data_IF_424470190465
#
_entry.id   IF_424470190465
#
_cell.length_a   1.000
_cell.length_b   1.000
_cell.length_c   1.000
_cell.angle_alpha   90.00
_cell.angle_beta   90.00
_cell.angle_gamma   90.00
#
_symmetry.space_group_name_H-M   'P 1'
#
loop_
_entity.id
_entity.type
_entity.pdbx_description
1 polymer ?
#
# COMPACT_ATOMS: atom_id res chain seq x y z
N UNK A 1 21.93 18.77 19.66
CA UNK A 1 20.86 17.40 19.47
C UNK A 1 20.00 18.84 19.10
N UNK A 2 19.09 18.28 17.83
CA UNK A 2 18.19 19.13 17.77
C UNK A 2 17.21 18.94 17.65
N UNK A 3 16.47 20.38 18.60
CA UNK A 3 15.41 20.49 19.45
C UNK A 3 14.14 20.59 18.60
N UNK A 4 13.62 19.51 17.47
CA UNK A 4 12.66 19.78 16.83
C UNK A 4 11.31 19.92 17.71
N UNK A 5 11.10 19.47 19.02
CA UNK A 5 9.85 20.14 19.79
C UNK A 5 9.96 21.17 20.46
N UNK A 6 11.26 22.15 20.79
CA UNK A 6 11.19 22.89 21.46
C UNK A 6 10.20 24.27 20.96
N UNK A 7 10.36 24.40 19.56
CA UNK A 7 9.53 25.58 18.85
C UNK A 7 7.73 24.87 18.30
N UNK A 8 7.05 23.88 19.24
CA UNK A 8 6.05 23.41 19.04
C UNK A 8 4.97 24.24 19.83
N UNK A 9 4.16 24.19 19.03
CA UNK A 9 2.83 24.83 19.54
C UNK A 9 2.44 26.18 18.48
N UNK A 10 2.41 25.54 17.04
CA UNK A 10 1.86 25.71 15.91
C UNK A 10 1.17 24.97 15.35
N UNK A 11 1.03 24.99 13.98
CA UNK A 11 0.70 24.30 12.74
C UNK A 11 1.69 23.41 12.33
N UNK A 12 1.32 21.93 12.46
CA UNK A 12 2.74 20.71 12.03
C UNK A 12 2.94 20.64 10.65
N UNK A 13 4.04 20.38 9.87
CA UNK A 13 4.21 20.36 8.36
C UNK A 13 5.27 19.81 7.68
N UNK A 14 5.14 18.90 6.73
CA UNK A 14 5.94 18.08 6.19
C UNK A 14 5.66 18.84 4.70
N UNK A 15 7.25 18.88 4.31
CA UNK A 15 7.79 18.68 3.07
C UNK A 15 8.28 17.59 2.47
N UNK A 16 8.21 17.71 0.71
CA UNK A 16 9.05 16.53 0.34
C UNK A 16 9.39 17.41 -0.99
N UNK A 17 10.62 16.71 -1.06
CA UNK A 17 11.52 17.01 -2.62
C UNK A 17 11.55 15.43 -2.86
N UNK A 18 11.38 15.41 -4.26
CA UNK A 18 11.58 14.04 -4.82
C UNK A 18 12.68 14.58 -5.98
N UNK A 19 13.80 13.83 -6.09
CA UNK A 19 14.96 13.48 -7.24
C UNK A 19 14.81 12.27 -7.93
N UNK A 20 14.48 12.37 -8.91
CA UNK A 20 14.41 11.23 -10.12
C UNK A 20 15.44 10.79 -10.57
N UNK A 21 16.56 11.56 -10.60
CA UNK A 21 17.58 11.59 -11.10
C UNK A 21 19.13 10.98 -10.17
N UNK A 22 18.60 11.31 -8.91
CA UNK A 22 19.45 10.15 -7.87
C UNK A 22 18.25 9.02 -7.21
N UNK A 23 17.64 8.86 -7.86
CA UNK A 23 16.20 8.36 -7.04
C UNK A 23 16.03 8.24 -5.16
N UNK A 24 15.83 9.50 -5.04
CA UNK A 24 16.08 10.25 -3.54
C UNK A 24 14.89 10.90 -3.69
N UNK A 25 13.91 10.67 -2.40
CA UNK A 25 12.92 11.61 -1.57
C UNK A 25 13.64 12.49 -0.36
N UNK A 26 13.59 13.10 -0.29
CA UNK A 26 13.82 14.02 0.68
C UNK A 26 12.87 14.67 1.48
N UNK A 27 12.73 14.59 2.98
CA UNK A 27 11.50 15.09 3.71
C UNK A 27 12.09 15.95 4.52
N UNK A 28 11.01 17.02 4.88
CA UNK A 28 11.22 17.80 6.24
C UNK A 28 9.96 18.14 6.84
N UNK A 29 10.36 17.94 8.18
CA UNK A 29 9.37 17.66 9.75
C UNK A 29 9.77 19.15 10.14
N UNK A 30 8.33 19.94 10.31
CA UNK A 30 8.23 21.02 10.97
C UNK A 30 7.47 22.33 11.21
N UNK A 31 7.80 23.25 11.88
CA UNK A 31 6.68 24.01 11.45
C UNK A 31 6.34 24.75 10.10
N UNK A 32 5.35 25.54 9.37
CA UNK A 32 5.78 26.17 8.25
C UNK A 32 6.68 27.39 7.91
N UNK A 33 6.70 27.89 9.27
CA UNK A 33 7.74 29.30 9.32
C UNK A 33 9.47 28.72 9.38
N UNK A 34 9.43 26.99 10.28
CA UNK A 34 10.93 27.17 10.20
C UNK A 34 11.68 26.44 8.92
N UNK A 35 10.20 25.88 8.32
CA UNK A 35 10.17 25.08 6.76
C UNK A 35 10.90 26.03 5.72
N UNK A 36 9.95 26.90 5.84
CA UNK A 36 9.91 28.40 4.56
C UNK A 36 11.49 29.16 5.26
N UNK A 37 11.96 29.39 6.53
CA UNK A 37 12.95 29.78 6.63
C UNK A 37 14.53 28.68 6.14
N UNK A 38 14.10 27.62 6.37
CA UNK A 38 15.05 26.87 5.85
C UNK A 38 15.16 26.95 4.13
N UNK A 39 14.17 26.63 3.57
CA UNK A 39 14.08 26.45 2.00
C UNK A 39 14.76 28.21 1.17
N UNK A 40 14.24 29.11 1.94
CA UNK A 40 15.51 30.54 1.61
C UNK A 40 16.46 30.80 1.96
N UNK A 41 16.87 30.14 3.25
CA UNK A 41 18.50 30.15 3.48
C UNK A 41 19.57 28.93 2.59
N UNK A 42 18.40 28.45 1.45
CA UNK A 42 18.93 27.08 0.01
C UNK A 42 18.93 26.22 0.50
N UNK A 43 17.89 25.52 1.01
CA UNK A 43 18.11 24.38 1.56
C UNK A 43 19.57 23.92 2.05
N UNK A 44 20.13 23.71 3.38
CA UNK A 44 21.20 23.34 3.50
C UNK A 44 21.23 21.96 3.52
N UNK A 45 22.14 20.99 3.38
CA UNK A 45 21.90 19.68 3.87
C UNK A 45 21.88 19.34 5.30
N UNK A 46 22.56 20.13 6.24
CA UNK A 46 22.09 19.76 7.86
C UNK A 46 21.01 20.69 7.82
N UNK A 47 20.07 19.91 8.49
CA UNK A 47 18.80 20.72 9.61
C UNK A 47 19.55 21.80 10.43
N UNK A 48 18.87 22.91 10.40
CA UNK A 48 18.81 23.88 11.19
C UNK A 48 17.52 23.50 12.48
N UNK A 49 18.03 24.21 13.76
CA UNK A 49 16.80 23.90 14.41
C UNK A 49 15.36 24.49 14.48
N UNK A 50 14.15 23.51 14.79
CA UNK A 50 13.24 23.74 14.31
C UNK A 50 12.55 22.49 12.83
N UNK A 51 13.46 22.14 13.11
CA UNK A 51 13.37 20.95 11.59
C UNK A 51 14.00 19.95 11.95
N UNK A 52 13.54 18.85 11.05
CA UNK A 52 14.51 17.36 10.78
C UNK A 52 14.09 17.15 9.32
N UNK A 53 15.00 17.01 8.71
CA UNK A 53 15.94 16.08 7.55
C UNK A 53 15.82 14.61 7.56
N UNK A 54 14.51 13.77 6.64
CA UNK A 54 14.83 12.88 6.31
C UNK A 54 15.26 12.52 4.98
N UNK A 55 16.13 11.19 4.37
CA UNK A 55 16.81 11.07 3.12
C UNK A 55 16.26 9.52 2.88
N UNK A 56 15.41 9.29 2.05
CA UNK A 56 15.41 7.84 1.52
C UNK A 56 14.96 7.92 0.18
N UNK A 57 15.26 6.52 -0.51
CA UNK A 57 14.64 6.08 -1.69
C UNK A 57 13.18 6.55 -2.49
N UNK A 58 12.86 6.86 -3.17
CA UNK A 58 11.91 7.01 -4.14
C UNK A 58 11.12 6.32 -3.73
N UNK A 59 10.01 5.99 -3.02
CA UNK A 59 8.93 5.09 -2.97
C UNK A 59 8.98 4.80 -1.75
N UNK A 60 9.59 4.98 -0.47
CA UNK A 60 9.73 4.72 0.77
C UNK A 60 8.01 5.27 1.58
N UNK A 61 8.01 6.47 1.26
CA UNK A 61 6.49 6.77 2.09
C UNK A 61 5.24 5.86 1.96
N UNK A 62 5.33 4.67 0.21
CA UNK A 62 4.49 3.89 0.32
C UNK A 62 4.67 2.41 1.18
N UNK A 63 6.12 2.26 1.41
CA UNK A 63 6.54 1.37 2.25
C UNK A 63 6.43 2.03 3.90
N UNK A 64 6.58 2.88 4.13
CA UNK A 64 6.37 3.46 5.54
C UNK A 64 4.19 3.53 6.06
N UNK A 65 3.55 3.83 5.12
CA UNK A 65 2.40 3.60 5.13
C UNK A 65 1.96 1.91 5.40
N UNK A 66 2.75 1.39 4.32
CA UNK A 66 2.37 -0.14 4.47
C UNK A 66 3.16 -0.55 5.64
N UNK A 67 3.76 -0.38 6.36
CA UNK A 67 4.91 -0.63 7.54
C UNK A 67 3.80 -0.38 8.74
N UNK A 68 3.38 0.74 8.85
CA UNK A 68 2.64 1.45 9.83
C UNK A 68 0.69 0.93 9.69
N UNK A 69 0.59 0.40 8.51
CA UNK A 69 -0.61 -0.67 9.09
C UNK A 69 -0.82 -2.00 9.20
N UNK A 70 0.53 -2.69 9.18
CA UNK A 70 0.88 -4.00 9.58
C UNK A 70 1.39 -4.36 10.59
N UNK A 71 2.64 -3.36 11.35
CA UNK A 71 2.91 -3.98 12.34
C UNK A 71 2.21 -3.03 13.39
N UNK A 72 1.41 -4.27 14.06
CA UNK A 72 0.15 -3.59 15.05
C UNK A 72 0.53 -3.00 16.25
N UNK A 73 1.86 -2.95 16.63
CA UNK A 73 2.51 -2.47 17.91
C UNK A 73 2.70 -0.82 17.18
N UNK A 74 2.89 -0.14 16.50
CA UNK A 74 3.40 0.67 16.01
C UNK A 74 2.05 1.98 16.06
N UNK A 75 0.91 1.19 15.34
CA UNK A 75 -0.14 2.37 15.61
C UNK A 75 -0.51 2.21 16.92
N UNK A 76 -0.69 1.22 17.57
CA UNK A 76 -1.75 1.08 18.52
C UNK A 76 -0.90 1.95 19.86
N UNK A 77 0.67 1.76 19.95
CA UNK A 77 1.00 2.85 20.95
C UNK A 77 0.86 4.18 20.87
N UNK A 78 0.79 4.68 19.35
CA UNK A 78 0.32 5.98 19.08
C UNK A 78 -1.07 6.60 19.62
N UNK A 79 -2.19 5.57 19.25
CA UNK A 79 -3.26 5.48 19.71
C UNK A 79 -3.50 5.42 21.21
N UNK A 80 -2.51 4.70 22.08
CA UNK A 80 -3.21 4.87 23.19
C UNK A 80 -2.38 5.86 23.94
N UNK A 81 -1.01 6.59 23.44
CA UNK A 81 -0.71 7.56 23.81
C UNK A 81 -1.57 9.29 23.79
N UNK A 82 -2.18 8.96 22.86
CA UNK A 82 -3.21 10.07 22.37
C UNK A 82 -4.57 9.76 23.08
N UNK A 83 -4.97 8.45 23.45
CA UNK A 83 -5.85 8.61 24.51
C UNK A 83 -5.70 8.95 25.62
N UNK A 84 -4.53 9.08 26.55
CA UNK A 84 -3.90 9.26 27.18
C UNK A 84 -3.94 10.80 27.64
N UNK A 85 -3.65 11.30 26.63
CA UNK A 85 -3.30 12.90 26.19
C UNK A 85 -4.84 13.37 25.94
N UNK A 86 -5.98 12.91 26.10
CA UNK A 86 -7.38 13.01 26.00
C UNK A 86 -7.76 13.17 27.39
N UNK A 87 -6.58 13.10 28.35
CA UNK A 87 -7.45 13.38 29.82
C UNK A 87 -7.46 14.59 29.98
N UNK A 88 -8.69 15.43 30.90
CA UNK A 88 -9.24 16.99 31.20
C UNK A 88 -8.25 16.98 32.75
N UNK A 89 -8.11 15.91 33.44
CA UNK A 89 -7.69 16.36 34.48
C UNK A 89 -6.03 16.58 34.99
N UNK A 90 -5.61 15.44 33.59
CA UNK A 90 -3.83 15.37 33.05
C UNK A 90 -3.18 17.11 32.63
N UNK A 91 -4.53 17.82 31.76
CA UNK A 91 -3.98 18.96 31.23
C UNK A 91 -4.40 19.97 32.22
N UNK A 92 -5.46 19.84 33.65
CA UNK A 92 -5.49 20.72 34.55
C UNK A 92 -4.05 20.48 35.56
N UNK A 93 -3.93 19.31 35.58
CA UNK A 93 -2.31 19.29 36.85
C UNK A 93 -1.35 19.39 36.33
N UNK A 94 -1.35 19.54 34.97
CA UNK A 94 0.44 19.76 34.05
C UNK A 94 0.80 18.61 34.15
N UNK A 95 0.29 16.76 34.30
CA UNK A 95 1.00 16.37 34.37
C UNK A 95 1.26 15.43 32.88
N UNK A 96 0.16 15.39 31.79
CA UNK A 96 0.42 15.59 30.22
C UNK A 96 1.61 16.21 29.74
N UNK A 97 2.38 16.98 30.56
CA UNK A 97 3.54 17.28 30.15
C UNK A 97 4.82 15.62 29.91
N UNK A 98 4.56 15.27 31.11
CA UNK A 98 5.43 13.50 31.28
C UNK A 98 5.09 13.08 29.78
N UNK A 99 3.62 12.98 29.69
CA UNK A 99 2.99 12.41 28.51
C UNK A 99 3.95 12.73 27.52
N UNK A 100 4.18 13.73 27.35
CA UNK A 100 4.07 14.72 26.15
C UNK A 100 5.68 14.33 25.95
N UNK A 101 6.58 14.06 26.79
CA UNK A 101 8.39 13.76 27.15
C UNK A 101 7.84 12.33 26.63
N UNK A 102 7.29 11.35 27.04
CA UNK A 102 7.36 9.77 26.46
C UNK A 102 6.87 9.63 24.79
N UNK A 103 6.07 10.88 24.34
CA UNK A 103 5.50 10.61 23.24
C UNK A 103 6.84 11.09 22.30
N UNK A 104 7.25 12.10 22.82
CA UNK A 104 8.55 12.35 21.48
C UNK A 104 10.11 11.34 21.90
N UNK A 105 10.11 10.66 22.81
CA UNK A 105 10.99 9.28 22.18
C UNK A 105 10.46 8.18 21.54
N UNK A 106 9.11 8.14 20.99
CA UNK A 106 8.85 7.60 19.95
C UNK A 106 9.09 8.05 18.71
N UNK A 107 9.59 9.38 18.88
CA UNK A 107 10.15 9.75 17.46
C UNK A 107 11.16 9.57 16.72
N UNK A 108 11.34 8.80 15.67
CA UNK A 108 12.78 8.17 15.18
C UNK A 108 13.60 8.69 14.75
N UNK A 109 15.11 9.20 15.07
CA UNK A 109 16.03 10.25 14.51
C UNK A 109 16.46 9.28 13.76
N UNK A 110 16.72 8.18 13.35
CA UNK A 110 17.25 7.42 12.51
C UNK A 110 17.34 7.69 10.91
N UNK A 111 18.03 6.94 10.09
CA UNK A 111 17.65 7.20 8.82
C UNK A 111 17.01 6.12 8.16
N UNK A 112 16.38 5.34 8.63
CA UNK A 112 15.43 4.07 8.67
C UNK A 112 14.15 5.21 9.35
N UNK A 113 13.91 5.87 9.49
CA UNK A 113 12.37 6.45 10.30
C UNK A 113 11.43 6.80 9.72
N UNK A 114 10.79 5.48 9.82
CA UNK A 114 9.50 5.69 9.36
C UNK A 114 8.45 7.28 9.37
N UNK A 115 8.18 7.59 8.22
CA UNK A 115 7.98 9.18 8.03
C UNK A 115 6.83 9.33 8.38
N UNK A 116 5.80 8.43 8.03
CA UNK A 116 4.60 8.25 7.91
C UNK A 116 4.20 8.53 9.76
N UNK A 117 5.06 7.63 10.23
CA UNK A 117 4.89 7.56 11.99
C UNK A 117 5.53 8.87 12.76
N UNK A 118 6.45 8.99 12.54
CA UNK A 118 7.32 10.38 13.03
C UNK A 118 6.00 11.68 12.81
N UNK A 119 5.38 11.60 10.92
CA UNK A 119 5.13 12.93 11.41
C UNK A 119 3.49 13.00 12.07
N UNK A 120 3.08 11.90 12.45
CA UNK A 120 1.90 11.57 13.54
C UNK A 120 2.25 11.86 14.48
N UNK A 121 2.90 11.49 15.09
CA UNK A 121 4.13 12.03 16.49
C UNK A 121 4.07 13.09 16.49
N UNK A 122 4.84 13.90 15.74
CA UNK A 122 5.34 15.75 15.30
C UNK A 122 3.74 15.96 15.70
N UNK A 123 2.78 15.49 14.99
CA UNK A 123 1.63 16.75 14.65
C UNK A 123 0.71 16.02 15.96
N UNK A 124 0.52 14.97 16.86
CA UNK A 124 0.01 14.89 18.02
C UNK A 124 0.64 15.72 19.20
N UNK A 125 2.34 15.89 19.12
CA UNK A 125 2.47 16.59 20.10
C UNK A 125 2.46 18.27 20.03
N UNK A 126 2.88 18.71 18.76
CA UNK A 126 2.26 20.14 18.45
C UNK A 126 1.31 20.23 18.53
N UNK A 127 0.08 20.18 18.35
CA UNK A 127 -1.47 20.29 18.47
C UNK A 127 -1.58 20.43 19.68
N UNK A 128 -1.09 19.00 20.91
CA UNK A 128 -1.42 19.13 22.00
C UNK A 128 -0.83 20.55 22.62
N UNK A 129 0.29 20.53 22.68
CA UNK A 129 1.04 21.92 22.68
C UNK A 129 0.15 23.24 22.30
N UNK A 130 -0.37 23.20 21.37
CA UNK A 130 -1.04 24.10 20.81
C UNK A 130 -2.46 24.89 21.57
N UNK A 131 -2.99 23.50 21.89
CA UNK A 131 -4.20 23.57 22.71
C UNK A 131 -3.81 24.04 24.59
N UNK A 132 -2.71 23.15 24.96
CA UNK A 132 -2.33 23.39 26.40
C UNK A 132 -1.79 24.86 26.18
N UNK A 133 -1.24 25.26 25.18
CA UNK A 133 -0.82 26.85 25.49
C UNK A 133 -1.80 27.85 25.01
N UNK A 134 -2.79 27.52 24.91
CA UNK A 134 -3.98 28.36 24.64
C UNK A 134 -5.11 28.46 26.12
N UNK A 135 -4.94 26.70 26.73
CA UNK A 135 -5.73 26.87 28.24
C UNK A 135 -4.84 27.44 29.00
N UNK A 136 -3.87 27.33 29.25
CA UNK A 136 -2.52 28.34 30.41
C UNK A 136 -3.02 29.49 29.86
N UNK A 137 -3.62 30.15 28.72
CA UNK A 137 -3.90 31.62 29.11
C UNK A 137 -5.06 32.45 30.34
N UNK A 138 -4.14 32.68 31.12
CA UNK A 138 -4.47 33.88 32.21
C UNK A 138 -6.20 33.76 32.38
N UNK A 139 -6.66 32.98 33.10
CA UNK A 139 -8.53 33.29 33.39
C UNK A 139 -8.74 33.12 34.69
N UNK A 140 -9.15 34.13 35.08
CA UNK A 140 -9.55 33.85 37.03
C UNK A 140 -10.86 33.11 37.07
N UNK A 141 -11.08 31.61 36.64
CA UNK A 141 -12.05 31.23 36.69
C UNK A 141 -12.12 30.11 38.03
N UNK A 142 -13.17 29.21 38.69
CA UNK A 142 -13.21 28.64 39.19
C UNK A 142 -12.78 27.31 39.13
N UNK A 143 -12.45 26.26 40.31
CA UNK A 143 -11.69 24.98 39.91
C UNK A 143 -12.81 24.41 38.88
N UNK A 144 -14.29 24.50 39.05
CA UNK A 144 -15.22 23.76 37.80
C UNK A 144 -14.69 24.30 36.54
N UNK A 145 -15.34 25.69 36.51
CA UNK A 145 -15.20 25.99 35.35
C UNK A 145 -13.20 26.22 34.59
N UNK A 146 -12.94 25.71 34.95
CA UNK A 146 -11.12 25.60 34.81
C UNK A 146 -11.32 24.16 33.95
N UNK A 147 -11.91 22.92 34.82
CA UNK A 147 -12.13 21.80 34.21
C UNK A 147 -13.07 21.75 32.81
N UNK A 148 -14.24 22.04 32.97
CA UNK A 148 -14.99 22.36 32.01
C UNK A 148 -14.40 23.19 30.58
N UNK A 149 -13.46 24.45 30.89
CA UNK A 149 -12.39 24.81 30.02
C UNK A 149 -11.39 23.66 29.52
N UNK A 150 -11.02 22.57 30.07
CA UNK A 150 -9.60 21.78 30.02
C UNK A 150 -10.34 20.99 29.05
N UNK A 151 -11.90 20.51 29.30
CA UNK A 151 -12.80 19.51 28.70
C UNK A 151 -12.32 19.96 27.00
N UNK A 152 -13.14 21.12 26.96
CA UNK A 152 -13.42 21.81 25.71
C UNK A 152 -12.37 21.78 24.82
N UNK A 153 -10.88 22.39 25.32
CA UNK A 153 -9.49 21.79 24.99
C UNK A 153 -9.37 20.82 24.69
N UNK A 154 -9.58 19.60 25.31
CA UNK A 154 -8.96 18.00 24.99
C UNK A 154 -10.38 17.70 23.79
N UNK A 155 -11.61 18.34 23.46
CA UNK A 155 -12.31 17.95 22.70
C UNK A 155 -11.70 18.38 21.17
N UNK A 156 -11.18 19.65 21.30
CA UNK A 156 -10.19 20.05 19.87
C UNK A 156 -9.21 19.42 19.75
N UNK A 157 -8.38 18.70 20.38
CA UNK A 157 -7.48 18.46 20.28
C UNK A 157 -7.79 16.78 19.55
N UNK A 158 -9.22 15.75 20.33
CA UNK A 158 -9.28 14.64 19.85
C UNK A 158 -9.86 15.35 18.49
N UNK A 159 -10.61 16.18 18.21
CA UNK A 159 -10.86 16.12 16.83
C UNK A 159 -9.41 16.00 15.80
N UNK A 160 -8.68 17.22 15.91
CA UNK A 160 -7.27 17.11 15.52
C UNK A 160 -7.03 15.95 15.43
N UNK A 161 -6.82 15.28 16.12
CA UNK A 161 -5.78 13.86 16.39
C UNK A 161 -6.91 12.64 15.10
N UNK A 162 -8.05 12.66 15.63
CA UNK A 162 -8.81 11.86 14.85
C UNK A 162 -8.85 12.17 12.99
N UNK A 163 -8.39 13.50 12.55
CA UNK A 163 -7.91 13.51 11.38
C UNK A 163 -6.71 13.40 10.83
N UNK A 164 -5.90 12.64 11.76
CA UNK A 164 -4.36 12.12 11.35
C UNK A 164 -4.67 11.00 11.00
N UNK A 165 -4.94 10.26 12.40
CA UNK A 165 -5.40 8.78 12.72
C UNK A 165 -6.14 8.06 11.61
N UNK A 166 -7.38 8.57 11.60
CA UNK A 166 -8.38 7.78 10.79
C UNK A 166 -7.98 7.59 9.78
N UNK A 167 -7.36 7.66 8.90
CA UNK A 167 -7.06 7.24 7.71
C UNK A 167 -6.25 5.99 7.95
N UNK A 168 -5.27 5.73 8.74
CA UNK A 168 -4.83 4.45 8.95
C UNK A 168 -5.49 3.32 9.38
N UNK A 169 -6.33 4.10 10.92
CA UNK A 169 -7.51 3.20 11.03
C UNK A 169 -8.13 2.29 10.58
N UNK A 170 -8.74 3.01 9.45
CA UNK A 170 -9.54 2.71 8.34
C UNK A 170 -9.39 1.76 7.88
N UNK A 171 -7.69 2.17 6.93
CA UNK A 171 -7.12 1.14 6.25
C UNK A 171 -7.03 -0.20 6.74
N UNK A 172 -6.53 0.37 8.16
CA UNK A 172 -6.10 -1.92 8.70
C UNK A 172 -7.77 -2.27 9.19
N UNK A 173 -8.66 -1.81 8.91
CA UNK A 173 -9.63 -2.40 9.33
C UNK A 173 -10.51 -2.75 7.97
N UNK A 174 -9.85 -2.27 6.99
CA UNK A 174 -10.06 -2.83 5.47
C UNK A 174 -8.93 -4.00 5.23
N UNK A 175 -7.52 -4.10 5.63
CA UNK A 175 -6.25 -3.99 5.47
C UNK A 175 -6.31 -4.33 4.16
N UNK A 176 -6.40 -2.46 3.45
CA UNK A 176 -5.62 -2.10 2.65
C UNK A 176 -6.30 -0.56 2.82
N UNK A 177 -4.91 0.35 2.20
CA UNK A 177 -4.87 1.86 2.09
C UNK A 177 -5.38 2.22 0.72
N UNK A 178 -6.20 2.63 0.52
CA UNK A 178 -6.31 3.19 -0.88
C UNK A 178 -6.80 4.70 -0.35
N UNK A 179 -5.19 5.57 -1.59
CA UNK A 179 -5.09 6.46 -1.63
C UNK A 179 -6.01 7.23 -2.19
N UNK A 180 -6.36 6.81 -3.40
CA UNK A 180 -7.43 7.47 -4.39
C UNK A 180 -8.99 7.64 -3.67
N UNK A 181 -9.09 6.60 -2.71
CA UNK A 181 -10.54 7.00 -1.68
C UNK A 181 -10.22 8.21 -1.16
N UNK A 182 -8.81 8.34 -0.07
CA UNK A 182 -8.68 8.54 1.26
C UNK A 182 -8.28 10.01 0.68
N UNK A 183 -8.08 10.39 -0.79
CA UNK A 183 -7.63 12.04 -1.08
C UNK A 183 -8.89 12.18 -1.56
N UNK A 184 -9.94 11.87 -2.49
CA UNK A 184 -10.93 12.04 -2.52
C UNK A 184 -12.47 11.97 -1.87
N UNK A 185 -12.41 11.12 -0.40
CA UNK A 185 -12.82 11.62 0.39
C UNK A 185 -12.83 12.51 1.45
N UNK A 186 -11.91 13.82 1.31
CA UNK A 186 -11.36 14.84 2.05
C UNK A 186 -12.41 15.89 1.66
N UNK A 187 -12.98 16.61 2.25
CA UNK A 187 -14.23 17.66 2.16
C UNK A 187 -13.72 18.85 2.56
N UNK A 188 -12.61 18.43 3.22
CA UNK A 188 -11.60 20.23 3.28
C UNK A 188 -10.46 20.60 2.41
N UNK A 189 -10.42 21.93 2.19
CA UNK A 189 -9.42 22.51 1.33
C UNK A 189 -7.66 22.16 1.80
N UNK A 190 -7.44 21.23 1.22
CA UNK A 190 -5.73 21.19 1.22
C UNK A 190 -4.58 21.87 1.91
N UNK A 191 -4.72 22.46 2.74
CA UNK A 191 -3.67 23.61 2.89
C UNK A 191 -2.19 22.96 2.81
N UNK A 192 -1.37 23.76 1.83
CA UNK A 192 0.00 23.21 1.07
C UNK A 192 0.32 24.46 0.49
N UNK A 193 1.90 24.10 0.95
CA UNK A 193 2.58 25.39 -0.25
C UNK A 193 3.69 24.45 -1.22
N UNK A 194 4.10 25.78 -2.11
CA UNK A 194 4.86 25.05 -3.24
C UNK A 194 6.39 25.91 -3.11
N UNK A 195 7.45 26.04 -2.93
CA UNK A 195 9.21 26.74 -2.73
C UNK A 195 9.32 26.17 -4.25
N UNK A 196 9.85 27.02 -5.02
CA UNK A 196 11.21 26.76 -5.94
C UNK A 196 12.16 27.70 -5.75
N UNK A 197 13.44 26.49 -5.90
CA UNK A 197 14.41 26.69 -5.95
C UNK A 197 14.83 26.68 -7.24
N UNK A 198 16.68 27.17 -7.14
CA UNK A 198 17.05 26.56 -9.08
C UNK A 198 17.76 25.24 -8.88
N UNK A 199 17.71 24.69 -7.88
CA UNK A 199 17.98 23.05 -7.41
C UNK A 199 16.89 21.84 -7.23
N UNK A 200 15.85 22.30 -6.60
CA UNK A 200 14.92 21.62 -5.97
C UNK A 200 13.55 22.72 -6.10
N UNK A 201 12.30 21.73 -6.22
CA UNK A 201 10.72 21.34 -5.74
C UNK A 201 10.42 21.18 -4.50
N UNK A 202 10.09 22.27 -3.63
CA UNK A 202 9.84 21.48 -2.66
C UNK A 202 7.80 21.76 -2.18
N UNK A 203 7.51 20.58 -1.81
CA UNK A 203 5.79 20.51 -1.78
C UNK A 203 5.57 20.49 -0.15
N UNK A 204 4.92 21.15 0.47
CA UNK A 204 4.78 21.13 1.90
C UNK A 204 3.06 21.21 1.80
N UNK A 205 3.22 20.26 2.96
CA UNK A 205 1.38 20.19 3.27
C UNK A 205 1.32 20.46 4.74
N UNK A 206 0.52 20.91 4.62
CA UNK A 206 0.72 21.68 6.49
C UNK A 206 -0.92 20.83 7.28
N UNK A 207 -0.60 20.68 8.82
CA UNK A 207 -2.05 19.81 9.29
C UNK A 207 -2.36 18.58 8.69
N UNK A 208 -2.26 17.95 7.40
CA UNK A 208 -2.48 16.43 7.05
C UNK A 208 -1.62 15.74 5.87
N UNK A 209 -1.59 14.53 6.46
CA UNK A 209 -0.65 13.81 5.73
C UNK A 209 -2.00 13.45 4.18
N UNK A 210 -2.76 13.39 4.57
CA UNK A 210 -3.55 13.56 3.42
C UNK A 210 -3.20 14.17 2.33
N UNK A 211 -3.09 15.81 2.40
CA UNK A 211 -2.18 16.33 1.54
C UNK A 211 -0.88 16.11 0.84
N UNK A 212 -0.02 15.45 1.88
CA UNK A 212 1.67 14.99 1.62
C UNK A 212 1.19 13.59 0.78
N UNK A 213 0.12 12.53 0.50
CA UNK A 213 -0.12 11.74 0.06
C UNK A 213 -0.33 11.71 -1.34
N UNK A 214 -1.53 13.11 -1.47
CA UNK A 214 -2.01 13.81 -2.68
C UNK A 214 -1.28 14.22 -3.50
N UNK A 215 -0.16 15.49 -2.98
CA UNK A 215 0.98 15.64 -3.27
C UNK A 215 1.91 14.74 -3.52
N UNK A 216 1.98 13.51 -3.28
CA UNK A 216 2.93 12.44 -3.60
C UNK A 216 2.55 11.62 -4.51
N UNK A 217 1.26 11.40 -4.63
CA UNK A 217 0.55 10.72 -5.96
C UNK A 217 0.73 11.71 -7.37
N UNK A 218 0.91 13.00 -7.35
CA UNK A 218 1.16 13.80 -8.58
C UNK A 218 2.43 13.86 -8.64
N UNK A 219 3.63 13.74 -7.85
CA UNK A 219 4.95 14.03 -7.85
C UNK A 219 4.89 13.02 -8.89
N UNK A 220 4.44 11.35 -8.17
CA UNK A 220 4.89 10.13 -8.80
C UNK A 220 4.42 10.24 -9.75
N UNK A 221 2.73 10.29 -10.07
CA UNK A 221 2.54 10.19 -11.78
C UNK A 221 2.87 11.12 -12.84
N UNK A 222 3.73 12.21 -12.19
CA UNK A 222 4.67 13.13 -12.98
C UNK A 222 5.87 12.26 -13.87
N UNK A 223 6.02 11.51 -12.95
CA UNK A 223 7.33 10.56 -13.42
C UNK A 223 6.79 9.48 -14.58
N UNK A 224 5.43 9.09 -14.64
CA UNK A 224 4.98 8.23 -14.98
C UNK A 224 5.24 6.49 -14.90
N UNK A 225 4.75 7.02 -13.68
CA UNK A 225 4.94 5.71 -12.00
C UNK A 225 2.91 5.93 -11.89
N UNK A 226 2.65 4.94 -10.77
CA UNK A 226 1.35 5.45 -10.67
C UNK A 226 1.50 4.47 -9.32
N UNK A 227 0.25 4.87 -8.46
CA UNK A 227 0.51 4.14 -6.57
C UNK A 227 -0.77 3.92 -6.74
N UNK A 228 -0.78 1.93 -6.62
CA UNK A 228 -1.82 1.11 -6.88
C UNK A 228 -2.03 0.08 -5.67
N UNK A 229 -2.94 -0.26 -5.40
CA UNK A 229 -3.21 -1.73 -4.41
C UNK A 229 -2.76 -3.14 -5.15
N UNK A 230 -1.78 -3.83 -4.63
CA UNK A 230 -1.93 -5.67 -4.64
C UNK A 230 -3.79 -5.90 -4.78
N UNK A 231 -3.94 -6.51 -5.48
CA UNK A 231 -4.61 -7.29 -5.70
C UNK A 231 -5.68 -8.56 -4.88
N UNK A 232 -4.31 -8.93 -4.18
CA UNK A 232 -4.10 -9.98 -3.57
C UNK A 232 -4.17 -9.58 -1.68
N UNK A 233 -3.02 -8.51 -1.54
CA UNK A 233 -2.82 -8.24 0.07
C UNK A 233 -3.03 -6.66 0.09
N UNK A 234 -3.89 -6.14 -0.57
CA UNK A 234 -4.28 -4.66 -0.29
C UNK A 234 -2.84 -3.84 -0.29
N UNK A 235 -1.41 -4.21 -0.03
CA UNK A 235 -0.96 -3.42 -0.15
C UNK A 235 -0.43 -2.17 -1.22
N UNK A 236 -0.21 -1.22 -0.73
CA UNK A 236 0.01 -0.31 -1.91
C UNK A 236 1.43 -0.49 -2.53
N UNK A 237 1.63 -0.12 -3.76
CA UNK A 237 2.61 -0.09 -4.65
C UNK A 237 2.72 0.86 -5.67
N UNK A 238 3.90 0.82 -6.07
CA UNK A 238 4.13 1.90 -7.26
C UNK A 238 4.87 1.14 -8.41
N UNK A 239 4.15 1.20 -9.62
CA UNK A 239 4.39 0.59 -10.63
C UNK A 239 4.38 1.98 -12.04
N UNK A 240 5.42 1.04 -13.38
CA UNK A 240 5.09 1.76 -14.44
C UNK A 240 3.63 2.38 -14.75
N UNK A 241 3.25 3.39 -15.45
CA UNK A 241 2.11 3.52 -15.68
C UNK A 241 2.10 2.80 -17.51
N UNK A 242 3.17 2.09 -17.96
CA UNK A 242 3.22 1.51 -19.20
C UNK A 242 3.17 -0.32 -19.24
N UNK A 243 3.16 -0.63 -17.69
CA UNK A 243 3.57 -1.77 -17.47
C UNK A 243 2.62 -2.14 -15.52
N UNK A 244 1.71 -1.70 -15.95
CA UNK A 244 1.31 -1.57 -14.18
C UNK A 244 0.64 -3.34 -13.74
N UNK A 245 1.26 -3.23 -12.37
CA UNK A 245 1.51 -4.47 -11.81
C UNK A 245 0.36 -4.81 -11.13
N UNK A 246 -0.56 -5.49 -11.49
CA UNK A 246 -1.61 -5.98 -10.39
C UNK A 246 -1.19 -6.67 -8.79
N UNK A 247 0.20 -7.03 -8.77
CA UNK A 247 0.25 -7.81 -7.90
C UNK A 247 1.97 -7.08 -6.77
N UNK A 248 1.95 -7.21 -6.14
CA UNK A 248 3.40 -6.76 -4.97
C UNK A 248 4.13 -7.60 -5.51
N UNK A 249 5.26 -7.42 -5.33
CA UNK A 249 6.92 -8.29 -5.48
C UNK A 249 6.55 -9.63 -5.13
N UNK A 250 5.67 -9.91 -3.92
CA UNK A 250 5.88 -10.91 -2.80
C UNK A 250 5.57 -12.18 -4.28
N UNK A 251 6.51 -13.42 -3.88
CA UNK A 251 6.08 -14.51 -4.30
C UNK A 251 4.86 -14.95 -4.02
N UNK A 252 4.18 -15.14 -2.92
CA UNK A 252 3.06 -15.70 -2.68
C UNK A 252 1.62 -15.25 -3.35
N UNK A 253 1.39 -13.13 -3.26
CA UNK A 253 0.87 -13.07 -3.96
C UNK A 253 0.80 -13.15 -5.66
N UNK A 254 1.57 -12.86 -6.33
CA UNK A 254 1.85 -13.49 -7.87
C UNK A 254 1.65 -15.00 -8.13
N UNK A 255 2.12 -16.07 -7.45
CA UNK A 255 1.34 -17.57 -7.41
C UNK A 255 -0.39 -17.50 -7.42
N UNK A 256 -1.10 -16.68 -6.37
CA UNK A 256 -2.25 -16.52 -5.74
C UNK A 256 -2.81 -15.96 -7.17
N UNK A 257 -2.36 -15.12 -7.57
CA UNK A 257 -2.67 -14.18 -9.12
C UNK A 257 -2.86 -15.18 -10.01
N UNK A 258 -1.69 -15.86 -10.20
CA UNK A 258 -1.57 -16.89 -11.43
C UNK A 258 -3.13 -18.44 -10.79
N UNK A 259 -3.10 -18.77 -9.88
CA UNK A 259 -4.18 -19.65 -9.93
C UNK A 259 -5.72 -19.03 -9.68
N UNK A 260 -5.67 -18.04 -9.76
CA UNK A 260 -6.71 -16.94 -9.82
C UNK A 260 -6.91 -17.39 -11.37
N UNK A 261 -6.38 -16.60 -11.82
CA UNK A 261 -6.18 -16.90 -13.22
C UNK A 261 -6.84 -17.84 -14.41
N UNK A 262 -5.65 -18.82 -13.83
CA UNK A 262 -5.63 -20.27 -14.12
C UNK A 262 -7.29 -20.81 -13.76
N UNK A 263 -8.01 -20.81 -12.74
CA UNK A 263 -9.22 -21.15 -12.29
C UNK A 263 -10.27 -20.54 -13.60
N UNK A 264 -10.00 -19.21 -13.26
CA UNK A 264 -10.78 -18.28 -14.41
C UNK A 264 -10.83 -18.86 -15.94
N UNK A 265 -9.20 -19.04 -16.27
CA UNK A 265 -9.53 -19.88 -17.42
C UNK A 265 -10.34 -20.90 -17.37
N UNK A 266 -9.84 -21.85 -16.80
CA UNK A 266 -11.07 -22.94 -16.78
C UNK A 266 -12.01 -22.95 -16.59
N UNK A 267 -12.54 -22.25 -16.24
CA UNK A 267 -13.96 -21.64 -15.78
C UNK A 267 -14.90 -21.17 -16.99
N UNK A 268 -13.86 -20.23 -17.68
CA UNK A 268 -14.78 -19.45 -19.08
C UNK A 268 -14.20 -20.99 -20.17
N UNK A 269 -13.56 -22.12 -19.80
CA UNK A 269 -13.23 -23.02 -21.16
C UNK A 269 -14.66 -23.92 -20.60
N UNK A 270 -14.72 -24.34 -20.02
CA UNK A 270 -15.40 -25.25 -18.95
C UNK A 270 -17.15 -24.74 -19.87
N UNK A 271 -17.16 -23.26 -19.89
CA UNK A 271 -18.48 -22.89 -20.28
C UNK A 271 -18.87 -23.27 -21.47
N UNK A 272 -17.51 -23.31 -22.32
CA UNK A 272 -17.31 -23.65 -24.29
C UNK A 272 -17.36 -24.99 -24.27
N UNK A 273 -18.03 -25.56 -25.19
CA UNK A 273 -18.30 -27.29 -24.98
C UNK A 273 -16.50 -27.56 -25.85
N UNK A 274 -16.47 -26.46 -26.66
CA UNK A 274 -15.01 -27.11 -27.70
C UNK A 274 -14.29 -26.83 -26.94
N UNK A 275 -13.70 -25.66 -26.00
CA UNK A 275 -12.80 -25.36 -24.91
C UNK A 275 -13.08 -26.64 -23.96
N UNK A 276 -13.78 -27.31 -23.37
CA UNK A 276 -14.35 -28.17 -22.43
C UNK A 276 -13.50 -29.34 -23.10
N UNK A 277 -14.18 -29.82 -23.75
CA UNK A 277 -13.70 -30.93 -24.73
C UNK A 277 -12.59 -30.93 -25.01
N UNK A 278 -11.76 -30.11 -24.98
CA UNK A 278 -10.09 -30.13 -25.33
C UNK A 278 -9.22 -30.23 -24.22
N UNK A 279 -10.08 -29.17 -23.78
CA UNK A 279 -9.23 -29.06 -21.83
C UNK A 279 -9.40 -30.14 -21.16
N UNK A 280 -10.27 -31.39 -21.45
CA UNK A 280 -10.68 -32.55 -20.71
C UNK A 280 -9.70 -33.57 -21.71
N UNK A 281 -9.03 -33.36 -22.69
CA UNK A 281 -8.47 -34.11 -23.53
C UNK A 281 -6.72 -33.90 -22.95
N UNK A 282 -6.12 -33.10 -22.74
CA UNK A 282 -5.51 -32.50 -22.66
C UNK A 282 -4.79 -32.36 -20.82
N UNK A 283 -6.02 -32.57 -19.80
CA UNK A 283 -5.74 -32.68 -18.65
C UNK A 283 -5.60 -34.47 -18.08
N UNK A 284 -6.35 -35.48 -19.30
CA UNK A 284 -6.39 -36.84 -18.73
C UNK A 284 -5.20 -36.93 -19.29
N UNK A 285 -4.58 -36.65 -20.54
CA UNK A 285 -3.67 -37.30 -21.25
C UNK A 285 -2.33 -36.72 -20.29
N UNK A 286 -2.13 -35.40 -19.93
CA UNK A 286 -1.23 -34.97 -18.83
C UNK A 286 -0.86 -36.02 -17.45
N UNK A 287 -2.58 -36.31 -17.13
CA UNK A 287 -2.21 -37.26 -16.23
C UNK A 287 -1.57 -38.52 -16.13
N UNK A 288 -1.80 -38.90 -17.37
CA UNK A 288 -1.33 -40.62 -17.98
C UNK A 288 0.48 -40.15 -18.25
N UNK A 289 0.80 -38.95 -18.80
CA UNK A 289 2.15 -38.59 -18.61
C UNK A 289 2.93 -38.77 -17.75
N UNK A 290 2.30 -38.11 -16.49
CA UNK A 290 2.84 -37.99 -15.02
C UNK A 290 3.13 -39.51 -14.52
N UNK A 291 2.55 -40.36 -15.18
CA UNK A 291 2.80 -42.05 -14.69
C UNK A 291 3.86 -42.49 -14.96
N UNK A 292 4.34 -42.09 -16.24
CA UNK A 292 5.82 -42.24 -16.73
C UNK A 292 6.20 -41.44 -16.18
N UNK A 293 6.46 -40.52 -15.40
CA UNK A 293 7.75 -39.56 -15.45
C UNK A 293 9.07 -40.14 -14.65
N UNK A 294 8.79 -40.95 -14.72
CA UNK A 294 9.73 -41.96 -13.54
C UNK A 294 10.54 -42.75 -14.99
N UNK A 295 10.26 -42.79 -15.88
CA UNK A 295 10.59 -43.79 -16.85
C UNK A 295 11.27 -42.86 -18.46
N UNK A 296 12.51 -42.09 -18.70
CA UNK A 296 12.75 -41.08 -19.40
C UNK A 296 12.24 -41.57 -20.99
N UNK A 297 12.81 -43.26 -21.10
CA UNK A 297 12.23 -43.13 -22.73
C UNK A 297 10.83 -43.57 -23.18
N UNK A 298 10.01 -44.18 -22.22
CA UNK A 298 9.29 -44.57 -22.18
C UNK A 298 7.98 -42.73 -22.35
N UNK A 299 8.40 -42.39 -21.44
CA UNK A 299 7.65 -40.90 -21.69
C UNK A 299 8.42 -40.25 -22.72
N UNK A 300 8.77 -40.33 -23.46
CA UNK A 300 9.58 -40.05 -25.12
C UNK A 300 8.79 -40.36 -25.96
N UNK A 301 8.25 -42.05 -25.77
CA UNK A 301 7.35 -42.47 -26.55
C UNK A 301 6.03 -42.23 -26.78
N UNK A 302 5.66 -41.80 -25.25
CA UNK A 302 4.22 -41.51 -25.22
C UNK A 302 3.98 -39.76 -25.82
N UNK A 303 5.03 -38.89 -25.26
CA UNK A 303 4.81 -37.48 -25.53
C UNK A 303 5.00 -37.25 -27.35
N UNK A 304 5.83 -38.53 -28.17
CA UNK A 304 5.56 -38.39 -29.55
C UNK A 304 3.67 -38.79 -30.27
N UNK A 305 3.86 -40.08 -29.76
CA UNK A 305 1.77 -40.05 -29.71
C UNK A 305 1.07 -39.13 -29.19
N UNK A 306 1.46 -38.65 -28.03
CA UNK A 306 0.66 -37.42 -27.46
C UNK A 306 0.69 -36.17 -28.47
N UNK A 307 2.08 -35.61 -28.59
CA UNK A 307 1.68 -34.38 -29.92
C UNK A 307 1.13 -34.60 -30.75
N UNK A 308 1.27 -36.20 -31.46
CA UNK A 308 0.55 -36.26 -32.92
C UNK A 308 -1.47 -36.48 -32.60
N UNK A 309 -1.65 -36.58 -31.73
CA UNK A 309 -2.96 -36.52 -31.94
C UNK A 309 -3.08 -35.07 -30.95
N UNK A 310 -2.85 -34.58 -30.22
CA UNK A 310 -2.66 -32.96 -30.10
C UNK A 310 -2.74 -32.32 -31.19
N UNK A 311 -2.01 -32.50 -32.06
CA UNK A 311 -1.88 -31.82 -33.41
C UNK A 311 -3.26 -32.11 -34.25
N UNK A 312 -3.66 -33.20 -34.51
CA UNK A 312 -4.86 -33.78 -35.13
C UNK A 312 -6.27 -32.75 -34.30
N UNK A 313 -6.59 -32.99 -33.25
CA UNK A 313 -7.30 -32.60 -32.85
C UNK A 313 -7.55 -30.50 -32.66
N UNK A 314 -6.30 -30.19 -32.96
CA UNK A 314 -6.27 -28.36 -32.77
C UNK A 314 -6.52 -28.05 -34.21
N UNK A 315 -6.26 -29.08 -35.21
CA UNK A 315 -6.37 -29.21 -36.89
C UNK A 315 -8.15 -28.81 -36.85
N UNK A 316 -8.34 -29.46 -36.21
CA UNK A 316 -10.27 -29.80 -36.20
C UNK A 316 -10.55 -28.54 -35.21
N UNK A 317 -10.38 -28.30 -33.99
CA UNK A 317 -10.92 -27.20 -33.15
C UNK A 317 -10.50 -25.80 -33.72
N UNK A 318 -9.48 -25.38 -34.90
CA UNK A 318 -9.43 -24.27 -35.32
C UNK A 318 -10.40 -23.46 -36.30
N UNK A 319 -11.50 -25.24 -36.71
CA UNK A 319 -12.23 -24.64 -37.89
C UNK A 319 -13.58 -24.81 -36.87
N UNK A 320 -13.78 -24.64 -35.58
CA UNK A 320 -15.21 -24.86 -34.59
C UNK A 320 -15.23 -23.90 -34.08
N UNK A 321 -16.45 -23.26 -33.56
CA UNK A 321 -16.88 -21.93 -33.06
C UNK A 321 -17.79 -22.02 -32.03
N UNK A 322 -18.34 -20.99 -31.19
CA UNK A 322 -19.43 -21.72 -30.51
C UNK A 322 -20.63 -21.04 -31.04
N UNK A 323 -20.53 -21.00 -33.02
CA UNK A 323 -21.78 -21.36 -33.52
C UNK A 323 -21.63 -22.44 -34.15
N UNK A 324 -21.06 -23.34 -33.87
CA UNK A 324 -20.83 -24.47 -34.57
C UNK A 324 -21.89 -25.03 -34.85
N UNK A 325 -22.53 -25.70 -35.44
CA UNK A 325 -23.66 -27.25 -35.54
C UNK A 325 -23.16 -28.06 -34.25
N UNK A 326 -24.43 -28.48 -33.74
CA UNK A 326 -24.17 -29.58 -32.44
C UNK A 326 -23.47 -30.82 -32.79
N UNK A 327 -24.00 -31.27 -34.01
CA UNK A 327 -23.95 -32.65 -34.45
C UNK A 327 -21.54 -32.11 -35.00
N UNK A 328 -21.27 -31.39 -34.98
CA UNK A 328 -19.70 -30.71 -35.22
C UNK A 328 -18.88 -30.63 -33.80
N UNK A 329 -19.81 -30.17 -33.05
CA UNK A 329 -19.36 -30.26 -31.79
C UNK A 329 -18.83 -31.57 -31.27
N UNK A 330 -20.12 -32.74 -31.31
CA UNK A 330 -20.41 -33.65 -30.46
C UNK A 330 -19.16 -34.54 -31.38
N UNK A 331 -18.98 -34.68 -32.64
CA UNK A 331 -18.64 -35.52 -33.68
C UNK A 331 -16.75 -34.95 -32.70
N UNK A 332 -16.64 -33.25 -32.70
CA UNK A 332 -14.91 -32.68 -32.08
C UNK A 332 -15.24 -33.51 -30.72
N UNK A 333 -15.97 -33.38 -29.69
CA UNK A 333 -15.92 -33.88 -28.29
C UNK A 333 -15.71 -35.50 -28.41
N UNK A 334 -16.77 -36.48 -29.28
CA UNK A 334 -16.09 -37.97 -29.31
C UNK A 334 -14.41 -37.95 -29.74
N UNK A 335 -14.18 -37.51 -30.83
CA UNK A 335 -12.93 -37.11 -31.36
C UNK A 335 -11.75 -37.30 -30.05
N UNK A 336 -11.91 -36.31 -28.95
CA UNK A 336 -10.97 -35.69 -27.83
C UNK A 336 -11.38 -37.21 -27.06
N UNK A 337 -12.48 -37.31 -26.87
CA UNK A 337 -12.65 -38.83 -26.26
C UNK A 337 -11.90 -40.13 -26.61
N UNK A 338 -11.41 -40.66 -27.86
CA UNK A 338 -11.14 -41.52 -28.19
C UNK A 338 -9.98 -41.33 -28.25
N UNK A 339 -9.42 -40.08 -28.61
CA UNK A 339 -7.63 -39.78 -28.48
C UNK A 339 -7.30 -40.14 -26.83
N UNK A 340 -7.81 -39.89 -26.03
CA UNK A 340 -8.08 -39.78 -24.74
C UNK A 340 -7.62 -41.72 -24.20
N UNK A 341 -8.55 -42.42 -24.57
CA UNK A 341 -8.42 -43.72 -24.58
C UNK A 341 -7.37 -44.42 -25.28
N UNK A 342 -7.05 -44.11 -26.60
CA UNK A 342 -6.03 -44.47 -27.58
C UNK A 342 -4.43 -44.20 -26.53
N UNK A 343 -4.13 -42.90 -26.11
CA UNK A 343 -3.23 -42.36 -25.49
C UNK A 343 -3.26 -43.07 -23.67
N UNK A 344 -4.71 -43.25 -22.93
CA UNK A 344 -4.60 -44.03 -22.23
C UNK A 344 -4.50 -45.21 -21.90
N UNK A 345 -4.40 -46.65 -22.68
CA UNK A 345 -4.05 -47.49 -23.54
C UNK A 345 -2.37 -47.24 -23.68
N UNK A 346 -1.88 -47.01 -24.63
CA UNK A 346 -0.63 -47.09 -24.64
C UNK A 346 0.28 -46.69 -23.76
N UNK A 347 -0.09 -45.96 -22.56
CA UNK A 347 0.24 -45.70 -21.39
C UNK A 347 0.63 -46.75 -20.19
N UNK A 348 -0.61 -47.67 -20.82
CA UNK A 348 -0.70 -48.46 -19.69
C UNK A 348 0.54 -49.87 -20.24
N UNK A 349 0.25 -49.91 -21.77
CA UNK A 349 1.19 -51.18 -22.38
C UNK A 349 2.76 -50.83 -22.12
N UNK A 350 2.65 -49.41 -22.11
CA UNK A 350 4.56 -48.97 -22.27
C UNK A 350 5.09 -49.17 -20.73
N UNK A 351 4.02 -48.78 -19.82
CA UNK A 351 4.37 -49.91 -18.06
C UNK A 351 4.56 -50.91 -17.79
N UNK A 352 3.91 -52.18 -18.81
CA UNK A 352 3.79 -53.26 -18.60
C UNK A 352 5.10 -53.85 -19.48
N UNK A 353 6.00 -53.11 -20.17
CA UNK A 353 6.67 -54.21 -20.95
C UNK A 353 8.16 -53.00 -20.00
#
# INVERSE_FOLDING_TARGET
>A
MINLFASCGDIASVGIIVDFSTDIETYVVGTPADIKNWVYNGCPKKATDGIILHKNKVGNLVKDINRLMKVKYELDEIVDFRDKLCNADMLCDGSCNSMLDELSQFYDYSEYANIAKNYIIYFLYNKFKMWQKDFNKKIGLSVKGNHDRAEKYIELFKADSEKILRPFLSARADKSFNVTSAVQGQTEVFDSSVYKNSYATLYVANDSFITLLDIYTDVISGSGRIISNCENCGQLMITSRANASLTCGRTTCKKERLYKANDDYKKRAMSDPIKEAYLNFDNKCRSYRKKLSAYPELLEKYNLAFNEQREKIRAVKRGLTSKSSVKDIDRYTQMCFDACEDLRELARILKVK
#
